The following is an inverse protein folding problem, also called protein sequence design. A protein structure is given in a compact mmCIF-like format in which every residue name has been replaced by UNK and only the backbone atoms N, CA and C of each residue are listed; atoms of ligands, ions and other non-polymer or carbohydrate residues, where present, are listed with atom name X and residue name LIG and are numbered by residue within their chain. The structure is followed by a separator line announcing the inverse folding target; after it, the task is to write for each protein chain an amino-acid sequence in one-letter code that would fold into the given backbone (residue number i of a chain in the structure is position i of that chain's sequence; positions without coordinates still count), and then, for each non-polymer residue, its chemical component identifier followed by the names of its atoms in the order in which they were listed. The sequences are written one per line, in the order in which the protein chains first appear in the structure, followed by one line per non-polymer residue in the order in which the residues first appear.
data_IF_264132661055
#
_entry.id   IF_264132661055
#
_cell.length_a   1.000
_cell.length_b   1.000
_cell.length_c   1.000
_cell.angle_alpha   90.00
_cell.angle_beta   90.00
_cell.angle_gamma   90.00
#
_symmetry.space_group_name_H-M   'P 1'
#
loop_
_entity.id
_entity.type
_entity.pdbx_description
1 polymer ?
#
# COMPACT_ATOMS: atom_id res chain seq x y z
N UNK A 1 -15.89 -14.65 8.80
CA UNK A 1 -15.03 -13.97 9.11
C UNK A 1 -15.20 -12.53 8.87
N UNK A 2 -14.86 -11.55 10.31
CA UNK A 2 -14.65 -10.39 10.03
C UNK A 2 -13.75 -10.14 9.05
N UNK A 3 -13.81 -9.11 8.02
CA UNK A 3 -12.69 -7.88 7.67
C UNK A 3 -12.29 -7.28 8.84
N UNK A 4 -10.77 -7.31 8.05
CA UNK A 4 -9.81 -6.84 9.13
C UNK A 4 -8.86 -5.74 8.65
N UNK A 5 -9.14 -4.26 8.83
CA UNK A 5 -8.37 -3.05 8.20
C UNK A 5 -7.30 -2.11 8.49
N UNK A 6 -6.11 -2.50 8.28
CA UNK A 6 -4.76 -1.79 8.89
C UNK A 6 -4.23 -0.30 8.05
N UNK A 7 -3.83 0.19 8.26
CA UNK A 7 -3.32 1.55 8.00
C UNK A 7 -1.56 1.70 7.99
N UNK A 8 -0.64 1.69 7.66
CA UNK A 8 0.22 2.03 7.49
C UNK A 8 1.36 3.40 7.08
N UNK A 9 2.01 4.02 8.06
CA UNK A 9 3.07 5.17 7.67
C UNK A 9 4.12 4.36 7.14
N UNK A 10 4.58 4.62 5.83
CA UNK A 10 5.87 4.71 5.55
C UNK A 10 6.67 5.62 5.18
N UNK A 11 7.98 5.78 5.58
CA UNK A 11 8.57 7.43 5.57
C UNK A 11 9.70 6.48 4.85
N UNK A 12 10.96 7.53 4.33
CA UNK A 12 12.10 7.37 3.28
C UNK A 12 11.87 8.05 1.91
N UNK A 13 12.86 7.14 1.58
CA UNK A 13 12.68 7.53 -0.41
C UNK A 13 11.52 6.64 -0.87
N UNK A 14 10.30 6.90 -1.09
CA UNK A 14 9.13 6.35 -1.27
C UNK A 14 7.86 7.05 -2.41
N UNK A 15 8.76 8.34 -2.75
CA UNK A 15 7.41 8.72 -4.10
C UNK A 15 8.67 9.10 -5.38
N UNK A 16 7.68 9.29 -6.30
CA UNK A 16 8.79 8.77 -7.53
C UNK A 16 9.78 7.39 -7.41
N UNK A 17 10.01 6.54 -6.89
CA UNK A 17 10.37 5.44 -7.19
C UNK A 17 9.40 4.07 -8.10
N UNK A 18 8.33 4.41 -7.99
CA UNK A 18 7.39 3.46 -8.57
C UNK A 18 6.36 3.05 -7.07
N UNK A 19 7.26 3.45 -5.76
CA UNK A 19 6.69 2.31 -4.84
C UNK A 19 5.12 1.84 -4.43
N UNK A 20 4.21 2.53 -4.91
CA UNK A 20 2.57 2.67 -4.99
C UNK A 20 2.22 1.99 -6.03
N UNK A 21 2.79 0.99 -7.23
CA UNK A 21 2.74 0.04 -8.04
C UNK A 21 3.48 -1.03 -7.62
N UNK A 22 4.49 -1.33 -6.67
CA UNK A 22 5.11 -2.10 -5.85
C UNK A 22 3.74 -2.63 -5.04
N UNK A 23 3.36 -1.90 -4.07
CA UNK A 23 2.33 -2.24 -2.79
C UNK A 23 0.97 -2.42 -3.54
N UNK A 24 0.55 -1.95 -5.07
CA UNK A 24 -0.35 -2.67 -5.36
C UNK A 24 -0.27 -4.32 -6.10
N UNK A 25 0.98 -4.29 -6.44
CA UNK A 25 1.38 -5.67 -7.13
C UNK A 25 1.65 -6.41 -6.04
N UNK A 26 1.68 -6.34 -4.96
CA UNK A 26 1.65 -7.32 -3.32
C UNK A 26 0.31 -7.67 -3.11
N UNK A 27 -0.72 -6.38 -2.68
CA UNK A 27 -2.13 -6.44 -2.30
C UNK A 27 -2.64 -7.00 -3.38
N UNK A 28 -2.62 -7.64 -4.22
CA UNK A 28 -3.27 -8.07 -5.57
C UNK A 28 -2.94 -9.43 -5.17
N UNK A 29 -1.62 -9.80 -5.33
CA UNK A 29 -1.19 -11.24 -4.73
C UNK A 29 -1.60 -11.80 -3.83
N UNK A 30 -1.84 -10.89 -2.90
CA UNK A 30 -2.53 -11.37 -1.41
C UNK A 30 -3.91 -11.77 -1.11
N UNK A 31 -4.75 -11.26 -2.38
CA UNK A 31 -5.87 -10.90 -2.54
C UNK A 31 -6.11 -9.67 -1.05
N UNK A 32 -5.40 -8.68 -1.06
CA UNK A 32 -5.75 -7.77 -0.08
C UNK A 32 -6.57 -6.75 -1.17
N UNK A 33 -7.28 -5.38 -0.43
CA UNK A 33 -8.10 -4.26 -0.76
C UNK A 33 -7.47 -3.20 -0.58
N UNK A 34 -7.20 -1.99 -0.90
CA UNK A 34 -6.89 -0.93 -0.49
C UNK A 34 -6.76 0.00 -1.11
N UNK A 35 -5.84 1.04 -0.42
CA UNK A 35 -5.13 2.27 -1.58
C UNK A 35 -3.54 2.60 -0.61
N UNK A 36 -2.87 3.06 -1.75
CA UNK A 36 -1.63 3.59 -1.27
C UNK A 36 -1.87 4.94 -1.44
N UNK A 37 -1.75 5.98 -0.63
CA UNK A 37 -1.78 7.56 -0.79
C UNK A 37 -0.39 8.37 -0.08
N UNK A 38 0.27 9.21 -1.09
CA UNK A 38 1.62 9.77 -0.87
C UNK A 38 0.96 11.16 0.18
N UNK A 39 1.70 11.37 1.54
CA UNK A 39 1.64 11.97 2.46
C UNK A 39 2.25 13.87 1.61
N UNK A 40 1.93 14.75 1.59
CA UNK A 40 2.72 16.10 1.12
C UNK A 40 3.74 15.85 0.83
#
# INVERSE_FOLDING_TARGET
MAKKRAEFRVYGIVQGVGFRYFVYRIASSLNLCGFAKNMY
#
